data_IF_004211179232
#
_entry.id   IF_004211179232
#
_cell.length_a   1.000
_cell.length_b   1.000
_cell.length_c   1.000
_cell.angle_alpha   90.00
_cell.angle_beta   90.00
_cell.angle_gamma   90.00
#
_symmetry.space_group_name_H-M   'P 1'
#
loop_
_entity.id
_entity.type
_entity.pdbx_description
1 polymer ?
#
# COMPACT_ATOMS: atom_id res chain seq x y z
N UNK A 1 -21.44 0.54 16.43
CA UNK A 1 -21.30 1.50 15.47
C UNK A 1 -19.73 2.56 16.88
N UNK A 2 -20.25 2.94 18.01
CA UNK A 2 -19.00 3.65 18.76
C UNK A 2 -18.50 2.74 18.97
N UNK A 3 -18.49 1.02 19.10
CA UNK A 3 -17.24 0.11 19.52
C UNK A 3 -16.30 0.32 18.39
N UNK A 4 -16.53 0.60 16.89
CA UNK A 4 -15.33 0.84 15.90
C UNK A 4 -15.08 1.92 16.21
N UNK A 5 -15.87 2.67 16.46
CA UNK A 5 -14.76 4.42 16.26
C UNK A 5 -13.68 4.01 17.31
N UNK A 6 -14.21 3.95 19.04
CA UNK A 6 -13.41 3.60 19.64
C UNK A 6 -11.80 3.13 19.59
N UNK A 7 -12.18 1.86 18.40
CA UNK A 7 -10.76 0.91 18.07
C UNK A 7 -9.90 1.82 17.32
N UNK A 8 -10.55 2.20 16.54
CA UNK A 8 -10.07 3.43 15.45
C UNK A 8 -9.25 4.76 16.09
N UNK A 9 -9.65 5.14 17.07
CA UNK A 9 -9.53 6.26 18.00
C UNK A 9 -7.86 5.91 18.37
N UNK A 10 -7.90 4.78 19.21
CA UNK A 10 -7.21 3.68 20.07
C UNK A 10 -5.65 3.65 18.68
N UNK A 11 -6.71 3.05 17.83
CA UNK A 11 -5.39 2.90 16.65
C UNK A 11 -4.50 4.36 16.00
N UNK A 12 -5.51 5.26 15.45
CA UNK A 12 -5.03 6.38 15.50
C UNK A 12 -3.85 7.01 16.76
N UNK A 13 -4.43 7.11 17.97
CA UNK A 13 -3.47 7.47 18.90
C UNK A 13 -2.04 6.82 18.89
N UNK A 14 -1.99 5.48 18.97
CA UNK A 14 -0.73 4.82 18.38
C UNK A 14 0.22 5.26 17.47
N UNK A 15 -0.66 5.40 15.99
CA UNK A 15 0.12 6.47 14.93
C UNK A 15 0.49 7.33 15.14
N UNK A 16 -0.03 8.23 16.02
CA UNK A 16 0.88 9.42 16.58
C UNK A 16 1.57 9.54 17.35
N UNK A 17 1.70 8.49 18.55
CA UNK A 17 2.51 8.69 19.55
C UNK A 17 4.02 7.65 18.39
N UNK A 18 3.89 7.04 17.73
CA UNK A 18 5.06 6.55 17.48
C UNK A 18 5.87 7.29 16.81
N UNK A 19 5.68 8.22 16.22
CA UNK A 19 6.17 9.26 15.54
C UNK A 19 7.64 10.10 16.87
N UNK A 20 6.72 10.09 18.13
CA UNK A 20 7.60 10.81 19.17
C UNK A 20 8.33 9.79 20.11
N UNK A 21 8.28 8.15 19.50
CA UNK A 21 9.12 6.82 19.96
C UNK A 21 10.70 6.83 19.26
N UNK A 22 11.87 6.81 19.81
CA UNK A 22 13.09 7.22 19.61
C UNK A 22 13.18 5.46 19.25
N UNK A 23 12.90 4.94 19.54
CA UNK A 23 13.03 3.18 19.76
C UNK A 23 12.33 2.26 18.14
N UNK A 24 12.73 2.40 17.39
CA UNK A 24 11.97 1.52 16.03
C UNK A 24 11.50 0.44 16.29
N UNK A 25 12.24 -0.67 17.05
CA UNK A 25 11.04 -1.91 18.18
C UNK A 25 9.99 -1.99 18.72
N UNK A 26 9.88 -0.50 19.45
CA UNK A 26 8.48 -0.13 20.06
C UNK A 26 8.08 0.30 18.82
N UNK A 27 8.28 1.49 17.85
CA UNK A 27 7.27 1.70 16.73
C UNK A 27 6.94 0.35 16.17
N UNK A 28 7.94 -0.30 16.41
CA UNK A 28 7.32 -1.72 15.80
C UNK A 28 5.72 -2.21 16.23
N UNK A 29 6.35 -2.41 17.74
CA UNK A 29 4.94 -3.05 18.59
C UNK A 29 3.87 -2.15 18.50
N UNK A 30 4.23 -0.87 18.72
CA UNK A 30 2.88 0.04 18.40
C UNK A 30 1.31 -0.14 17.25
N UNK A 31 2.83 -0.10 15.57
CA UNK A 31 2.19 -0.69 14.63
C UNK A 31 1.57 -2.14 14.28
N UNK A 32 1.97 -3.04 15.10
CA UNK A 32 1.79 -4.31 15.43
C UNK A 32 -0.05 -4.05 16.33
N UNK A 33 0.26 -3.60 17.29
CA UNK A 33 -0.77 -3.57 18.13
C UNK A 33 -1.92 -2.66 17.58
N UNK A 34 -2.07 -1.59 16.36
CA UNK A 34 -2.45 -1.99 15.38
C UNK A 34 -3.44 -2.61 14.36
N UNK A 35 -2.21 -3.07 14.01
CA UNK A 35 -2.42 -4.07 13.07
C UNK A 35 -3.47 -5.12 13.70
N UNK A 36 -3.15 -5.89 14.91
CA UNK A 36 -4.21 -6.46 15.41
C UNK A 36 -5.71 -6.06 15.76
N UNK A 37 -6.03 -5.21 16.67
CA UNK A 37 -7.15 -4.58 16.42
C UNK A 37 -7.81 -3.92 15.20
N UNK A 38 -7.28 -3.77 14.18
CA UNK A 38 -8.10 -3.52 13.19
C UNK A 38 -8.04 -4.10 12.52
N UNK A 39 -7.39 -5.64 12.50
CA UNK A 39 -7.60 -6.91 12.00
C UNK A 39 -9.06 -7.71 12.68
N UNK A 40 -9.33 -7.44 14.03
CA UNK A 40 -10.07 -8.37 14.85
C UNK A 40 -11.51 -7.75 14.90
N UNK A 41 -11.37 -6.31 14.65
CA UNK A 41 -12.75 -5.27 14.37
C UNK A 41 -13.22 -5.98 12.43
N UNK A 42 -12.46 -5.87 12.05
CA UNK A 42 -12.66 -6.29 10.42
C UNK A 42 -12.93 -7.97 10.50
N UNK A 43 -13.12 -8.84 11.05
CA UNK A 43 -13.71 -10.13 11.42
C UNK A 43 -14.63 -10.48 11.61
N UNK A 44 -15.18 -8.77 12.66
CA UNK A 44 -16.83 -9.14 13.06
C UNK A 44 -17.50 -8.13 12.54
N UNK A 45 -17.26 -7.68 11.70
CA UNK A 45 -17.86 -6.84 10.80
C UNK A 45 -18.72 -7.47 9.61
N UNK A 46 -20.00 -7.43 9.13
CA UNK A 46 -20.30 -8.00 7.73
C UNK A 46 -20.33 -6.70 6.95
N UNK A 47 -19.51 -7.01 5.92
CA UNK A 47 -19.17 -5.92 4.56
C UNK A 47 -20.61 -5.71 4.34
N UNK A 48 -21.06 -6.02 4.07
CA UNK A 48 -22.89 -5.65 3.32
C UNK A 48 -23.64 -4.47 3.74
N UNK A 49 -23.62 -4.83 5.55
CA UNK A 49 -23.85 -3.58 6.16
C UNK A 49 -22.95 -2.57 6.33
N UNK A 50 -21.53 -2.94 6.64
CA UNK A 50 -20.57 -1.80 7.21
C UNK A 50 -19.99 -1.24 6.26
N UNK A 51 -20.20 -1.74 5.03
CA UNK A 51 -19.05 -1.57 3.73
C UNK A 51 -18.39 -0.08 3.96
N UNK A 52 -18.84 0.57 4.15
CA UNK A 52 -17.96 2.32 4.06
C UNK A 52 -16.72 2.47 5.04
N UNK A 53 -17.61 1.65 6.11
CA UNK A 53 -16.45 1.22 7.78
C UNK A 53 -15.39 0.11 7.59
N UNK A 54 -16.30 -0.98 6.96
CA UNK A 54 -14.93 -1.97 6.11
C UNK A 54 -14.18 -1.04 5.29
N UNK A 55 -14.62 -0.32 4.30
CA UNK A 55 -13.59 0.03 3.45
C UNK A 55 -12.39 1.20 4.08
N UNK A 56 -12.89 1.71 5.31
CA UNK A 56 -12.07 2.66 6.13
C UNK A 56 -11.22 1.87 7.03
N UNK A 57 -11.69 0.96 7.64
CA UNK A 57 -10.39 0.00 8.19
C UNK A 57 -9.78 -0.72 7.41
N UNK A 58 -9.81 -1.34 6.21
CA UNK A 58 -9.20 -2.21 5.62
C UNK A 58 -7.96 -1.20 4.64
N UNK A 59 -8.16 0.42 4.35
CA UNK A 59 -7.02 0.73 4.04
C UNK A 59 -6.30 1.48 5.40
N UNK A 60 -6.88 1.71 6.40
CA UNK A 60 -5.99 1.71 7.58
C UNK A 60 -5.03 0.58 7.98
N UNK A 61 -5.77 -0.61 7.47
CA UNK A 61 -4.99 -1.85 8.21
C UNK A 61 -4.05 -1.75 6.70
N UNK A 62 -4.08 -1.66 5.63
CA UNK A 62 -2.93 -1.61 4.75
C UNK A 62 -2.09 -0.58 4.62
N UNK A 63 -2.22 0.69 5.16
CA UNK A 63 -1.04 1.88 5.45
C UNK A 63 -0.27 1.43 6.74
N UNK A 64 -1.07 0.97 7.93
CA UNK A 64 -0.67 0.37 9.46
C UNK A 64 0.70 -1.05 8.94
N UNK A 65 0.31 -2.28 7.73
CA UNK A 65 0.99 -2.96 7.17
C UNK A 65 2.36 -2.33 6.73
N UNK A 66 1.93 -1.54 5.75
CA UNK A 66 3.13 -0.39 5.09
C UNK A 66 3.88 -0.03 5.96
N UNK A 67 3.49 0.47 7.06
CA UNK A 67 4.38 1.50 8.16
C UNK A 67 5.12 0.40 8.84
N UNK A 68 4.52 -0.87 9.34
CA UNK A 68 5.67 -1.32 9.50
C UNK A 68 6.55 -1.76 8.70
N UNK A 69 6.01 -2.22 7.65
CA UNK A 69 7.36 -2.55 6.91
C UNK A 69 8.39 -1.69 6.68
N UNK A 70 8.38 -0.93 6.57
CA UNK A 70 9.10 0.19 6.09
C UNK A 70 9.95 0.46 7.47
N UNK A 71 9.84 0.06 8.79
CA UNK A 71 10.56 -0.05 9.81
C UNK A 71 11.19 -0.82 10.13
N UNK A 72 10.45 -2.45 9.37
CA UNK A 72 11.64 -3.63 9.45
C UNK A 72 12.69 -3.72 8.22
N UNK A 73 12.56 -2.67 7.27
CA UNK A 73 13.42 -2.04 6.23
C UNK A 73 14.22 -1.43 6.73
N UNK A 74 13.91 0.00 7.80
CA UNK A 74 15.31 0.32 8.10
C UNK A 74 15.94 -0.18 9.10
N UNK A 75 15.58 -1.55 9.89
CA UNK A 75 16.38 -2.26 10.62
C UNK A 75 17.35 -3.36 9.76
N UNK A 76 16.73 -3.96 8.96
CA UNK A 76 17.02 -4.29 7.40
C UNK A 76 18.93 -3.56 7.20
N UNK A 77 18.72 -2.64 6.55
CA UNK A 77 19.42 -1.72 6.63
C UNK A 77 20.56 -1.37 7.39
N UNK A 78 20.16 -1.14 8.74
CA UNK A 78 21.20 -1.06 9.85
C UNK A 78 22.05 -1.91 10.39
N UNK A 79 21.23 -3.09 10.02
CA UNK A 79 21.71 -4.81 10.36
C UNK A 79 23.30 -5.35 9.20
N UNK A 80 22.29 -4.66 8.38
CA UNK A 80 23.37 -5.16 6.75
C UNK A 80 24.54 -4.10 6.97
N UNK A 81 24.46 -2.91 7.30
CA UNK A 81 25.63 -2.02 7.36
C UNK A 81 26.76 -2.80 7.92
N UNK A 82 26.15 -3.58 9.25
CA UNK A 82 26.81 -4.04 10.21
C UNK A 82 27.27 -5.34 10.18
N UNK A 83 27.29 -5.73 8.96
CA UNK A 83 27.63 -7.26 8.64
C UNK A 83 26.75 -8.62 9.65
N UNK A 84 25.59 -7.86 10.02
CA UNK A 84 25.31 -9.23 11.11
C UNK A 84 24.06 -9.94 10.35
N UNK A 85 24.45 -11.17 11.17
CA UNK A 85 23.76 -12.44 10.72
C UNK A 85 21.86 -12.17 10.40
N UNK A 86 21.84 -11.87 11.18
CA UNK A 86 20.11 -10.82 11.43
C UNK A 86 19.20 -10.08 10.24
N UNK A 87 20.03 -9.91 9.40
CA UNK A 87 19.56 -8.61 8.19
C UNK A 87 18.49 -9.83 7.73
N UNK A 88 19.05 -10.69 6.64
CA UNK A 88 17.78 -12.23 6.57
C UNK A 88 17.15 -12.38 7.25
N UNK A 89 16.89 -12.04 8.50
CA UNK A 89 15.11 -12.09 9.45
C UNK A 89 14.60 -11.26 8.63
N UNK A 90 15.32 -9.68 9.13
CA UNK A 90 14.68 -8.61 8.58
C UNK A 90 13.94 -8.61 7.23
N UNK A 91 14.98 -9.17 6.22
CA UNK A 91 14.36 -9.21 4.78
C UNK A 91 13.18 -9.85 4.59
N UNK A 92 13.21 -10.80 5.05
CA UNK A 92 11.89 -11.65 5.14
C UNK A 92 10.57 -11.29 6.13
N UNK A 93 10.81 -10.36 7.06
CA UNK A 93 9.65 -10.08 8.01
C UNK A 93 9.54 -8.90 6.77
N UNK A 94 10.51 -7.88 6.37
CA UNK A 94 9.64 -7.24 5.27
C UNK A 94 8.92 -7.42 3.95
N UNK A 95 9.40 -8.39 3.53
CA UNK A 95 8.96 -8.85 2.43
C UNK A 95 7.57 -9.54 2.53
N UNK A 96 7.54 -10.51 3.88
CA UNK A 96 5.95 -11.07 4.48
C UNK A 96 4.91 -9.89 4.65
N UNK A 97 5.33 -8.57 5.34
CA UNK A 97 4.60 -7.25 5.41
C UNK A 97 4.05 -6.70 3.83
N UNK A 98 5.01 -6.57 3.29
CA UNK A 98 4.92 -6.23 1.80
C UNK A 98 3.67 -7.12 1.12
N UNK A 99 3.78 -8.71 0.86
CA UNK A 99 2.91 -9.14 0.49
C UNK A 99 1.36 -9.30 1.32
N UNK A 100 1.07 -8.80 2.57
CA UNK A 100 0.51 -8.96 3.36
C UNK A 100 -0.70 -7.36 3.20
N UNK A 101 0.37 -6.06 2.87
CA UNK A 101 -0.15 -5.15 2.74
C UNK A 101 -1.25 -5.31 1.07
N UNK A 102 -0.10 -5.64 0.46
CA UNK A 102 -0.71 -6.18 -1.14
C UNK A 102 -2.06 -6.43 -0.72
N UNK A 103 -2.18 -7.96 0.08
CA UNK A 103 -3.37 -8.71 0.08
C UNK A 103 -4.09 -7.26 0.19
N UNK A 104 -4.38 -6.78 1.28
CA UNK A 104 -5.07 -5.86 2.31
C UNK A 104 -5.10 -4.63 0.96
N UNK A 105 -4.66 -4.19 0.44
CA UNK A 105 -4.87 -3.50 -0.81
C UNK A 105 -5.83 -3.98 -1.46
N UNK A 106 -5.71 -4.72 -2.55
CA UNK A 106 -6.69 -5.98 -3.61
C UNK A 106 -7.53 -6.26 -2.69
N UNK A 107 -8.04 -6.22 -1.18
CA UNK A 107 -9.25 -6.62 -0.86
C UNK A 107 -9.86 -5.38 -0.28
N UNK A 108 -9.47 -4.14 -0.24
CA UNK A 108 -9.90 -2.85 -0.73
C UNK A 108 -10.55 -2.28 -1.68
N UNK A 109 -9.99 -2.55 -2.82
CA UNK A 109 -10.22 -2.53 -4.65
C UNK A 109 -11.81 -3.52 -4.19
N UNK A 110 -11.93 -4.90 -4.05
CA UNK A 110 -12.67 -5.38 -3.88
C UNK A 110 -14.14 -5.04 -3.52
N UNK A 111 -14.02 -4.30 -2.33
CA UNK A 111 -14.78 -3.79 -1.65
C UNK A 111 -15.55 -2.63 -2.40
N UNK A 112 -14.63 -1.86 -3.42
CA UNK A 112 -15.28 -0.93 -4.25
C UNK A 112 -15.97 -2.16 -6.23
N UNK A 113 -15.84 -3.18 -5.62
CA UNK A 113 -16.26 -4.10 -6.83
C UNK A 113 -15.40 -3.67 -8.05
N UNK A 114 -13.98 -3.33 -7.85
CA UNK A 114 -12.80 -3.15 -9.03
C UNK A 114 -12.67 -4.59 -8.87
N UNK A 115 -12.65 -5.11 -10.25
CA UNK A 115 -12.09 -6.75 -10.60
C UNK A 115 -10.91 -6.56 -11.46
N UNK A 116 -10.92 -5.13 -12.29
CA UNK A 116 -9.56 -5.33 -12.92
C UNK A 116 -9.71 -2.78 -13.17
N UNK A 117 -8.88 -2.18 -13.47
CA UNK A 117 -8.86 -0.76 -13.47
C UNK A 117 -9.59 -0.68 -15.24
N UNK A 118 -10.07 -1.67 -15.69
CA UNK A 118 -11.34 -1.67 -16.79
C UNK A 118 -12.72 -1.49 -16.16
N UNK A 119 -12.84 -1.90 -15.43
CA UNK A 119 -14.21 -2.16 -14.91
C UNK A 119 -14.70 -0.66 -14.62
N UNK A 120 -15.55 -0.42 -16.36
CA UNK A 120 -16.75 1.03 -16.02
C UNK A 120 -16.99 1.11 -14.94
N UNK A 121 -17.10 1.73 -13.78
CA UNK A 121 -17.63 2.21 -12.29
C UNK A 121 -17.60 3.56 -12.44
N UNK A 122 -18.84 4.26 -12.24
CA UNK A 122 -19.31 5.48 -12.04
C UNK A 122 -18.76 6.35 -10.86
N UNK A 123 -17.55 6.15 -10.49
CA UNK A 123 -17.31 6.52 -9.46
C UNK A 123 -17.02 8.08 -9.24
N UNK A 124 -17.55 8.80 -8.34
CA UNK A 124 -17.45 9.82 -7.41
C UNK A 124 -16.02 10.57 -7.27
N UNK A 125 -15.58 11.72 -7.44
CA UNK A 125 -14.44 12.39 -6.52
C UNK A 125 -13.35 11.43 -5.47
N UNK A 126 -14.49 11.72 -4.38
CA UNK A 126 -14.70 11.11 -3.09
C UNK A 126 -14.02 9.35 -3.22
N UNK A 127 -14.72 8.48 -4.14
CA UNK A 127 -14.72 6.81 -4.34
C UNK A 127 -13.43 7.16 -5.33
N UNK A 128 -12.95 7.53 -6.19
CA UNK A 128 -11.68 7.66 -6.69
C UNK A 128 -10.50 7.99 -6.24
N UNK A 129 -10.40 8.99 -5.77
CA UNK A 129 -8.74 9.52 -4.94
C UNK A 129 -8.48 8.38 -4.11
N UNK A 130 -9.02 7.28 -3.22
CA UNK A 130 -8.97 6.46 -2.14
C UNK A 130 -8.22 5.17 -3.10
N UNK A 131 -8.99 4.43 -4.52
CA UNK A 131 -8.15 3.83 -5.49
C UNK A 131 -7.18 4.08 -6.25
N UNK A 132 -6.81 5.46 -6.51
CA UNK A 132 -5.80 6.11 -7.07
C UNK A 132 -4.61 5.74 -6.15
N UNK A 133 -4.76 5.96 -5.24
CA UNK A 133 -3.98 6.15 -3.70
C UNK A 133 -3.73 4.63 -3.63
N UNK A 134 -4.57 3.44 -3.28
CA UNK A 134 -4.48 2.22 -3.50
C UNK A 134 -3.26 1.67 -4.50
N UNK A 135 -3.89 2.19 -5.91
CA UNK A 135 -2.80 1.83 -6.69
C UNK A 135 -1.49 1.90 -6.70
N UNK A 136 -1.60 3.17 -6.61
CA UNK A 136 -0.21 3.96 -6.35
C UNK A 136 0.72 3.14 -4.93
N UNK A 137 -0.05 3.13 -4.14
CA UNK A 137 0.45 2.19 -2.99
C UNK A 137 1.40 0.64 -3.11
N UNK A 138 0.23 0.60 -4.00
CA UNK A 138 0.68 -1.52 -4.90
C UNK A 138 1.69 -1.18 -5.60
N UNK A 139 1.86 -0.40 -5.93
CA UNK A 139 2.96 -0.23 -7.18
C UNK A 139 4.52 -0.37 -6.29
N UNK A 140 4.12 0.83 -5.28
CA UNK A 140 5.39 0.98 -4.31
C UNK A 140 5.54 -0.27 -3.88
N UNK A 141 4.70 -0.54 -3.03
CA UNK A 141 5.26 -1.83 -2.52
C UNK A 141 5.67 -2.98 -3.27
N UNK A 142 5.03 -3.05 -4.44
CA UNK A 142 5.90 -4.33 -5.38
C UNK A 142 7.55 -4.03 -5.85
N UNK A 143 7.62 -2.48 -6.21
CA UNK A 143 9.64 -2.12 -6.13
C UNK A 143 9.96 -1.79 -5.05
N UNK A 144 9.24 -1.95 -4.02
CA UNK A 144 9.67 -2.09 -2.71
C UNK A 144 10.57 -3.33 -1.88
N UNK A 145 10.39 -4.39 -2.58
CA UNK A 145 10.77 -5.74 -2.02
C UNK A 145 11.89 -6.06 -2.32
N UNK A 146 12.66 -6.57 -1.24
CA UNK A 146 14.32 -6.46 -1.14
C UNK A 146 14.37 -8.33 -1.60
N UNK A 147 14.78 -8.11 -2.88
CA UNK A 147 15.23 -8.91 -4.26
C UNK A 147 16.62 -9.52 -3.89
N UNK A 148 17.31 -10.85 -3.84
CA UNK A 148 18.16 -11.42 -4.42
C UNK A 148 18.94 -11.54 -5.97
N UNK A 149 17.96 -11.59 -6.68
CA UNK A 149 18.05 -12.27 -8.13
C UNK A 149 17.23 -10.84 -8.78
N UNK A 150 18.43 -11.16 -10.08
CA UNK A 150 17.55 -10.18 -11.30
C UNK A 150 16.28 -10.65 -11.42
N UNK A 151 15.65 -12.12 -11.45
CA UNK A 151 14.23 -12.55 -12.13
C UNK A 151 13.19 -11.91 -11.07
N UNK A 152 13.61 -11.93 -9.77
CA UNK A 152 12.54 -11.43 -9.05
C UNK A 152 12.50 -9.76 -9.03
N UNK A 153 13.26 -9.38 -8.93
CA UNK A 153 13.36 -8.06 -9.39
C UNK A 153 12.60 -7.53 -10.51
N UNK A 154 13.01 -8.48 -11.58
CA UNK A 154 12.33 -8.07 -13.26
C UNK A 154 11.10 -8.25 -12.88
N UNK A 155 10.48 -9.75 -12.07
CA UNK A 155 9.44 -9.65 -11.64
C UNK A 155 8.52 -8.65 -10.79
N UNK A 156 8.91 -8.16 -10.14
CA UNK A 156 8.74 -7.43 -8.80
C UNK A 156 7.84 -5.88 -9.64
N UNK A 157 9.15 -5.81 -10.62
CA UNK A 157 8.84 -4.01 -10.94
C UNK A 157 8.37 -4.27 -12.45
N UNK A 158 7.63 -5.58 -13.30
CA UNK A 158 6.62 -5.47 -13.92
C UNK A 158 5.43 -5.78 -13.18
N UNK A 159 5.19 -6.24 -12.22
CA UNK A 159 4.63 -6.10 -11.57
C UNK A 159 3.88 -4.35 -11.06
N UNK A 160 5.16 -3.98 -10.51
CA UNK A 160 4.57 -2.46 -10.31
C UNK A 160 3.97 -1.14 -11.26
N UNK A 161 4.98 -1.33 -12.88
CA UNK A 161 4.45 -1.11 -13.85
C UNK A 161 2.57 -1.12 -14.22
N UNK A 162 2.36 -2.52 -13.68
CA UNK A 162 1.14 -2.84 -14.30
C UNK A 162 0.10 -2.16 -13.21
N UNK A 163 0.51 -1.76 -12.34
CA UNK A 163 -0.25 -1.22 -11.11
C UNK A 163 -0.28 0.21 -11.81
N UNK A 164 0.93 0.87 -12.14
CA UNK A 164 0.72 2.47 -12.40
C UNK A 164 0.02 2.37 -13.37
N UNK A 165 0.34 1.94 -14.80
CA UNK A 165 -0.35 1.96 -16.25
C UNK A 165 -1.94 1.67 -15.67
N UNK A 166 -2.63 0.54 -14.63
CA UNK A 166 -4.13 0.84 -14.09
C UNK A 166 -4.39 2.11 -13.89
N UNK A 167 -3.45 2.29 -12.99
CA UNK A 167 -3.92 4.11 -12.24
C UNK A 167 -4.08 5.20 -13.08
N UNK A 168 -3.11 5.39 -14.19
CA UNK A 168 -3.27 5.87 -14.79
C UNK A 168 -4.46 5.76 -15.82
N UNK A 169 -5.03 4.30 -15.92
CA UNK A 169 -6.04 4.15 -17.05
C UNK A 169 -7.24 4.34 -16.42
N UNK A 170 -7.39 4.51 -15.27
CA UNK A 170 -8.59 4.41 -14.40
C UNK A 170 -8.60 6.12 -14.18
N UNK A 171 -7.57 7.16 -13.79
CA UNK A 171 -7.61 8.66 -13.35
C UNK A 171 -7.80 9.45 -14.90
N UNK A 172 -7.56 8.69 -16.06
CA UNK A 172 -7.11 9.70 -17.33
C UNK A 172 -8.98 8.83 -17.99
N UNK A 173 -9.66 7.92 -17.55
CA UNK A 173 -10.86 7.78 -18.31
C UNK A 173 -11.91 8.88 -17.38
N UNK A 174 -11.65 8.42 -15.50
CA UNK A 174 -12.60 9.59 -15.23
C UNK A 174 -12.18 10.87 -15.42
N UNK A 175 -11.20 11.67 -15.76
CA UNK A 175 -11.01 13.27 -16.49
C UNK A 175 -11.95 13.14 -17.87
N UNK A 176 -11.50 12.47 -18.67
CA UNK A 176 -12.56 12.08 -19.83
C UNK A 176 -13.93 12.48 -19.71
N UNK A 177 -14.59 11.90 -18.66
CA UNK A 177 -16.51 12.06 -18.42
C UNK A 177 -16.02 13.19 -17.67
N UNK A 178 -15.14 13.66 -16.56
CA UNK A 178 -15.49 14.98 -15.55
C UNK A 178 -13.96 15.83 -15.99
N UNK A 179 -14.24 16.65 -17.18
CA UNK A 179 -12.61 17.27 -16.98
C UNK A 179 -12.28 18.35 -16.11
N UNK A 180 -13.40 18.75 -15.62
CA UNK A 180 -12.97 19.83 -14.49
C UNK A 180 -12.96 18.73 -13.22
N UNK A 181 -12.75 17.43 -12.90
CA UNK A 181 -11.98 16.91 -11.79
C UNK A 181 -10.63 18.04 -11.07
N UNK A 182 -10.40 17.73 -9.67
CA UNK A 182 -9.23 17.74 -9.34
C UNK A 182 -8.37 16.71 -9.47
N UNK A 183 -8.64 15.50 -9.35
CA UNK A 183 -7.79 13.97 -9.71
C UNK A 183 -6.51 14.43 -10.80
N UNK A 184 -6.94 15.46 -11.76
CA UNK A 184 -6.14 15.36 -12.82
C UNK A 184 -5.04 16.39 -12.74
N UNK A 185 -4.92 16.76 -11.28
CA UNK A 185 -3.78 17.33 -10.87
C UNK A 185 -3.15 17.24 -9.61
N UNK A 186 -3.54 15.75 -9.20
CA UNK A 186 -2.88 15.04 -8.17
C UNK A 186 -1.98 14.88 -8.47
N UNK A 187 -0.91 14.94 -7.29
CA UNK A 187 1.06 14.21 -7.27
C UNK A 187 0.70 12.69 -7.89
N UNK A 188 -0.32 11.88 -6.94
CA UNK A 188 -0.08 10.61 -6.92
C UNK A 188 -0.53 10.03 -8.40
N UNK A 189 -1.27 10.99 -9.66
CA UNK A 189 -1.43 10.58 -11.03
C UNK A 189 0.03 11.04 -11.51
N UNK A 190 0.20 12.20 -11.50
CA UNK A 190 1.90 12.70 -12.30
C UNK A 190 2.55 11.67 -11.63
N UNK A 191 3.14 11.49 -10.67
CA UNK A 191 4.45 10.66 -10.18
C UNK A 191 4.17 8.76 -11.01
N UNK A 192 2.82 8.68 -11.04
CA UNK A 192 2.29 7.70 -12.03
C UNK A 192 2.84 7.31 -13.30
N UNK A 193 2.83 8.64 -13.81
CA UNK A 193 2.65 8.96 -15.63
C UNK A 193 4.25 8.81 -15.59
N UNK A 194 5.10 9.69 -14.42
CA UNK A 194 6.40 9.51 -14.96
C UNK A 194 7.07 8.29 -14.56
N UNK A 195 6.54 7.02 -13.68
CA UNK A 195 6.87 6.01 -13.45
C UNK A 195 6.91 4.72 -14.49
N UNK A 196 5.62 5.21 -15.15
CA UNK A 196 5.16 4.15 -16.32
C UNK A 196 6.53 4.09 -17.23
N UNK A 197 7.20 5.78 -17.87
CA UNK A 197 8.09 5.56 -18.66
C UNK A 197 9.13 5.15 -18.13
N UNK A 198 9.80 5.84 -16.86
CA UNK A 198 10.61 5.46 -15.92
C UNK A 198 11.13 3.61 -15.98
N UNK A 199 10.18 3.17 -15.43
CA UNK A 199 10.48 1.54 -15.23
C UNK A 199 10.49 1.11 -16.52
N UNK A 200 9.77 1.11 -17.49
CA UNK A 200 10.43 0.15 -18.67
C UNK A 200 12.05 -0.01 -19.18
N UNK A 201 12.36 1.24 -18.93
CA UNK A 201 13.90 1.53 -18.86
C UNK A 201 14.94 0.69 -18.05
N UNK A 202 14.23 1.12 -17.17
CA UNK A 202 14.90 0.41 -15.54
C UNK A 202 14.60 -1.02 -15.50
N UNK A 203 13.97 -1.91 -16.28
CA UNK A 203 13.93 -2.80 -16.89
C UNK A 203 14.93 -3.65 -18.06
N UNK A 204 14.95 -2.92 -19.13
CA UNK A 204 15.50 -3.39 -19.88
C UNK A 204 17.36 -3.42 -19.93
N UNK A 205 17.58 -2.53 -18.49
CA UNK A 205 18.63 -2.83 -18.25
C UNK A 205 19.24 -4.05 -17.43
N UNK A 206 18.01 -4.87 -16.67
CA UNK A 206 18.18 -6.06 -15.71
C UNK A 206 17.86 -7.43 -16.71
N UNK A 207 17.52 -7.03 -17.95
CA UNK A 207 17.41 -8.15 -19.03
C UNK A 207 18.48 -7.93 -19.70
N UNK A 208 19.74 -7.24 -19.79
CA UNK A 208 20.78 -7.06 -20.24
C UNK A 208 22.17 -8.07 -19.49
N UNK A 209 21.70 -7.22 -18.22
CA UNK A 209 22.76 -8.28 -17.33
C UNK A 209 22.52 -9.54 -17.25
#
# INVERSE_FOLDING_TARGET
TDAVGLIQDRSKAYRLMAVFESSINRQCCMHKRRIDMLNDVLKQLNSNYYLHICRQLTFELAEALSTLRDLKKKLFDEVSVKGSQNSVHYAHKSNDLTKRAISVYQDFLKLYGVQSAKTALDFTDDDIKPLITTYLYTARLYSQFISTDNIEKIRNLSKALDFYEQLVTLADHHIQRNPTTPIKDCDELRIAKEMVVLLPVKLSVYLEE
#
